data_IF_854073333889
#
_entry.id   IF_854073333889
#
_cell.length_a   1.000
_cell.length_b   1.000
_cell.length_c   1.000
_cell.angle_alpha   90.00
_cell.angle_beta   90.00
_cell.angle_gamma   90.00
#
_symmetry.space_group_name_H-M   'P 1'
#
loop_
_entity.id
_entity.type
_entity.pdbx_description
1 polymer ?
#
# COMPACT_ATOMS: atom_id res chain seq x y z
N UNK A 1 4.42 -2.86 5.27
CA UNK A 1 4.84 -2.83 3.58
C UNK A 1 6.15 -2.54 3.70
N UNK A 2 6.54 -2.85 2.62
CA UNK A 2 8.28 -3.48 2.17
C UNK A 2 8.29 -2.93 0.60
N UNK A 3 9.67 -2.86 0.00
CA UNK A 3 10.32 -2.68 -1.08
C UNK A 3 9.65 -3.58 -1.89
N UNK A 4 9.79 -3.83 -2.96
CA UNK A 4 9.90 -4.70 -4.30
C UNK A 4 10.59 -5.94 -3.58
N UNK A 5 11.80 -5.46 -3.59
CA UNK A 5 12.84 -6.32 -3.34
C UNK A 5 12.56 -6.96 -2.32
N UNK A 6 12.51 -6.38 -1.06
CA UNK A 6 12.39 -6.35 0.20
C UNK A 6 11.42 -7.53 0.80
N UNK A 7 10.18 -7.51 -0.31
CA UNK A 7 8.87 -8.24 0.17
C UNK A 7 9.22 -10.09 0.16
N UNK A 8 10.20 -10.05 -1.32
CA UNK A 8 10.32 -11.56 -1.13
C UNK A 8 10.99 -12.20 -0.29
N UNK A 9 12.08 -11.95 0.40
CA UNK A 9 12.92 -12.32 1.42
C UNK A 9 12.65 -12.61 2.65
N UNK A 10 10.97 -12.18 3.14
CA UNK A 10 9.88 -12.56 4.30
C UNK A 10 8.44 -12.48 4.25
N UNK A 11 8.31 -11.26 3.85
CA UNK A 11 6.40 -10.82 3.76
C UNK A 11 5.51 -11.70 2.78
N UNK A 12 6.28 -11.75 1.56
CA UNK A 12 5.60 -13.26 0.87
C UNK A 12 5.23 -14.08 1.20
N UNK A 13 5.97 -14.95 2.56
CA UNK A 13 4.89 -16.11 2.98
C UNK A 13 3.97 -15.80 3.78
N UNK A 14 3.67 -14.19 3.60
CA UNK A 14 2.29 -14.24 4.91
C UNK A 14 0.75 -14.03 3.98
N UNK A 15 1.39 -14.10 2.52
CA UNK A 15 0.43 -13.77 1.38
C UNK A 15 -0.52 -15.22 1.14
N UNK A 16 -1.69 -15.29 1.27
CA UNK A 16 -2.73 -16.05 1.32
C UNK A 16 -3.80 -15.62 0.57
N UNK A 17 -5.04 -16.81 0.47
CA UNK A 17 -5.98 -16.92 -0.65
C UNK A 17 -7.36 -15.50 0.15
N UNK A 18 -6.80 -14.49 1.40
CA UNK A 18 -8.07 -13.39 1.18
C UNK A 18 -6.86 -12.27 1.25
N UNK A 19 -5.71 -12.68 1.24
CA UNK A 19 -4.78 -11.43 0.92
C UNK A 19 -5.03 -10.17 -0.29
N UNK A 20 -4.99 -9.51 -0.14
CA UNK A 20 -5.45 -8.11 -1.04
C UNK A 20 -3.47 -7.52 -1.10
N UNK A 21 -2.94 -7.48 -2.09
CA UNK A 21 -1.56 -7.16 -2.92
C UNK A 21 -1.60 -5.89 -3.38
N UNK A 22 -1.34 -4.42 -2.66
CA UNK A 22 -0.82 -3.67 -3.10
C UNK A 22 0.23 -3.68 -3.86
N UNK A 23 1.06 -2.91 -5.18
CA UNK A 23 1.94 -2.54 -5.61
C UNK A 23 1.80 -1.26 -6.05
N UNK A 24 2.59 -0.08 -5.23
CA UNK A 24 2.62 1.17 -5.80
C UNK A 24 3.80 1.20 -6.81
N UNK A 25 3.63 1.64 -7.99
CA UNK A 25 4.69 1.15 -9.14
C UNK A 25 5.53 2.45 -9.27
N UNK A 26 6.56 2.60 -9.43
CA UNK A 26 7.43 3.63 -10.17
C UNK A 26 7.54 4.17 -11.24
N UNK A 27 7.23 5.28 -11.06
CA UNK A 27 7.91 6.03 -12.62
C UNK A 27 9.22 5.51 -13.07
N UNK A 28 9.96 5.64 -11.89
CA UNK A 28 11.77 5.37 -13.04
C UNK A 28 11.70 4.74 -13.82
N UNK A 29 12.24 4.23 -14.81
CA UNK A 29 12.20 3.07 -15.90
C UNK A 29 13.09 1.61 -14.64
N UNK A 30 14.07 1.99 -14.41
CA UNK A 30 14.72 1.10 -14.16
C UNK A 30 14.25 0.37 -12.25
N UNK A 31 13.67 1.20 -11.58
CA UNK A 31 13.13 0.76 -10.15
C UNK A 31 11.54 -0.02 -11.21
N UNK A 32 10.34 0.46 -11.78
CA UNK A 32 9.59 -0.05 -12.42
C UNK A 32 9.83 -1.46 -12.66
N UNK A 33 10.78 -1.86 -13.32
CA UNK A 33 11.21 -3.36 -13.43
C UNK A 33 10.79 -4.05 -12.51
N UNK A 34 12.01 -3.58 -11.04
CA UNK A 34 11.38 -4.86 -10.36
C UNK A 34 9.75 -4.44 -9.42
N UNK A 35 9.08 -3.45 -9.75
CA UNK A 35 8.07 -3.70 -9.31
C UNK A 35 6.86 -4.22 -10.36
N UNK A 36 7.32 -4.03 -11.70
CA UNK A 36 6.78 -5.29 -12.70
C UNK A 36 6.97 -6.71 -12.60
N UNK A 37 8.13 -7.21 -11.60
CA UNK A 37 8.57 -8.53 -11.70
C UNK A 37 8.00 -9.00 -10.34
N UNK A 38 7.63 -8.07 -9.43
CA UNK A 38 6.87 -8.73 -8.43
C UNK A 38 5.18 -8.91 -8.61
N UNK A 39 4.63 -7.95 -9.59
CA UNK A 39 3.66 -7.95 -9.77
C UNK A 39 3.16 -9.42 -10.92
N UNK A 40 3.84 -9.44 -11.50
CA UNK A 40 4.13 -10.90 -12.91
C UNK A 40 4.17 -11.99 -11.46
N UNK A 41 5.06 -12.07 -10.63
CA UNK A 41 4.77 -12.80 -9.74
C UNK A 41 3.85 -13.70 -8.44
N UNK A 42 3.39 -12.44 -8.35
CA UNK A 42 2.41 -12.73 -7.50
C UNK A 42 1.41 -12.98 -8.32
N UNK A 43 0.68 -12.07 -9.19
CA UNK A 43 -0.14 -12.87 -9.96
C UNK A 43 0.11 -14.29 -10.39
N UNK A 44 1.03 -14.65 -11.02
CA UNK A 44 1.12 -15.98 -11.72
C UNK A 44 1.71 -17.21 -10.19
N UNK A 45 1.79 -16.26 -8.91
CA UNK A 45 1.68 -17.60 -8.05
C UNK A 45 -0.14 -17.99 -7.85
N UNK A 46 -1.00 -17.11 -8.09
CA UNK A 46 -2.69 -17.61 -8.06
C UNK A 46 -3.03 -17.61 -6.68
N UNK A 47 -1.99 -17.22 -5.46
CA UNK A 47 -2.19 -17.53 -3.76
C UNK A 47 -2.94 -16.07 -3.44
N UNK A 48 -2.71 -14.62 -3.56
CA UNK A 48 -3.61 -13.71 -3.66
C UNK A 48 -4.84 -13.69 -4.16
N UNK A 49 -6.00 -13.17 -3.19
CA UNK A 49 -7.01 -12.78 -3.71
C UNK A 49 -6.94 -11.80 -5.03
N UNK A 50 -6.56 -11.03 -4.68
CA UNK A 50 -6.24 -9.70 -5.88
C UNK A 50 -4.96 -9.64 -5.78
N UNK A 51 -4.37 -8.95 -7.12
CA UNK A 51 -3.04 -8.12 -7.03
C UNK A 51 -3.25 -6.99 -7.88
N UNK A 52 -2.82 -5.81 -7.13
CA UNK A 52 -3.33 -4.49 -7.95
C UNK A 52 -2.31 -3.63 -7.57
N UNK A 53 -2.02 -3.42 -9.31
CA UNK A 53 -1.00 -2.02 -9.37
C UNK A 53 -1.15 -0.66 -9.32
N UNK A 54 -1.15 0.28 -8.69
CA UNK A 54 -1.43 1.23 -8.06
C UNK A 54 -0.20 2.30 -9.22
N UNK A 55 -0.68 2.74 -10.31
CA UNK A 55 0.60 3.19 -11.01
C UNK A 55 0.00 4.17 -11.85
N UNK A 56 0.49 4.89 -12.49
CA UNK A 56 0.47 5.89 -13.68
C UNK A 56 0.60 5.12 -15.53
N UNK A 57 -0.59 5.09 -15.89
CA UNK A 57 -0.94 4.27 -17.26
C UNK A 57 -1.89 3.32 -16.95
N UNK A 58 -2.21 2.36 -17.70
CA UNK A 58 -2.88 1.19 -17.67
C UNK A 58 -2.31 -0.09 -18.09
N UNK A 59 -1.30 -0.14 -18.37
CA UNK A 59 -0.24 -1.04 -18.74
C UNK A 59 0.25 -1.95 -17.34
N UNK A 60 -0.69 -3.18 -17.62
CA UNK A 60 -0.33 -4.23 -16.52
C UNK A 60 -0.21 -5.95 -17.15
N UNK A 61 1.26 -6.88 -16.42
CA UNK A 61 0.76 -8.17 -16.66
C UNK A 61 -0.78 -8.73 -16.37
N UNK A 62 -1.22 -10.30 -17.52
CA UNK A 62 -2.30 -10.54 -17.04
C UNK A 62 -2.32 -10.93 -15.54
N UNK A 63 -3.52 -11.19 -15.15
CA UNK A 63 -3.97 -11.36 -13.81
C UNK A 63 -3.85 -10.39 -12.81
N UNK A 64 -3.15 -8.98 -13.33
CA UNK A 64 -3.42 -7.70 -12.62
C UNK A 64 -4.16 -6.63 -12.73
N UNK A 65 -4.92 -6.86 -11.45
CA UNK A 65 -5.45 -5.15 -11.32
C UNK A 65 -5.20 -3.70 -11.44
N UNK A 66 -5.44 -2.73 -11.95
CA UNK A 66 -4.84 -1.55 -12.54
C UNK A 66 -5.75 -0.32 -11.57
N UNK A 67 -4.89 0.34 -10.75
CA UNK A 67 -5.84 1.30 -10.40
C UNK A 67 -4.70 2.24 -10.99
N UNK A 68 -5.01 3.27 -12.46
CA UNK A 68 -4.57 4.23 -13.19
C UNK A 68 -4.61 5.45 -12.57
N UNK A 69 -3.41 6.40 -12.69
CA UNK A 69 -3.61 7.95 -13.31
C UNK A 69 -3.29 8.21 -14.44
N UNK A 70 -3.43 9.25 -14.49
CA UNK A 70 -3.62 9.74 -16.11
C UNK A 70 -2.10 9.57 -16.75
N UNK A 71 -1.68 8.98 -17.57
CA UNK A 71 -0.32 8.85 -18.44
C UNK A 71 -0.26 10.45 -18.69
N UNK A 72 -0.69 11.25 -18.75
CA UNK A 72 0.19 12.86 -19.11
C UNK A 72 1.22 12.80 -17.57
N UNK A 73 0.78 11.82 -16.66
CA UNK A 73 1.66 12.15 -15.22
C UNK A 73 3.03 11.41 -15.33
N UNK A 74 3.50 10.68 -16.43
CA UNK A 74 4.58 9.29 -16.33
C UNK A 74 5.86 10.17 -16.50
N UNK A 75 6.28 11.60 -16.57
CA UNK A 75 7.00 11.80 -16.28
C UNK A 75 7.33 12.66 -14.93
N UNK A 76 6.54 12.54 -13.82
CA UNK A 76 6.52 13.18 -12.94
C UNK A 76 7.35 11.93 -12.22
N UNK A 77 8.62 12.62 -11.02
CA UNK A 77 9.33 11.86 -10.09
C UNK A 77 8.55 11.05 -9.32
N UNK A 78 8.85 10.14 -8.60
CA UNK A 78 8.29 9.63 -7.40
C UNK A 78 7.84 10.46 -6.35
N UNK A 79 8.99 11.11 -6.06
CA UNK A 79 8.82 11.73 -4.82
C UNK A 79 7.40 13.17 -4.95
N UNK A 80 7.20 13.18 -6.11
CA UNK A 80 5.44 13.62 -6.44
C UNK A 80 4.25 12.59 -6.66
N UNK A 81 4.97 11.09 -6.76
CA UNK A 81 3.72 10.60 -6.89
C UNK A 81 3.22 9.79 -5.48
N UNK A 82 4.27 9.91 -4.63
CA UNK A 82 4.30 9.51 -2.94
C UNK A 82 2.90 10.13 -2.64
N UNK A 83 2.47 11.21 -2.96
CA UNK A 83 1.12 12.18 -2.06
C UNK A 83 0.33 11.20 -2.53
N UNK A 84 -0.21 11.28 -4.25
CA UNK A 84 -1.24 10.88 -4.47
C UNK A 84 -1.65 9.23 -4.24
N UNK A 85 -0.38 8.36 -4.45
CA UNK A 85 -0.36 6.98 -3.97
C UNK A 85 -0.77 6.81 -2.40
N UNK A 86 -0.04 7.95 -1.28
CA UNK A 86 -0.53 8.26 -0.07
C UNK A 86 -2.11 8.16 0.08
N UNK A 87 -2.49 9.27 -0.83
CA UNK A 87 -4.05 9.12 -0.80
C UNK A 87 -4.72 8.07 -1.11
N UNK A 88 -4.71 6.99 -2.10
CA UNK A 88 -5.28 6.23 -2.09
C UNK A 88 -4.85 4.69 -0.99
N UNK A 89 -3.90 5.01 -0.48
CA UNK A 89 -3.49 3.88 0.69
C UNK A 89 -4.28 4.22 1.92
N UNK A 90 -4.73 5.56 2.69
CA UNK A 90 -5.27 6.21 3.38
C UNK A 90 -6.54 5.84 2.80
N UNK A 91 -7.22 5.74 2.23
CA UNK A 91 -8.67 6.32 1.59
C UNK A 91 -9.31 4.34 1.93
N UNK A 92 -8.22 3.46 1.07
CA UNK A 92 -8.38 2.69 1.25
C UNK A 92 -8.46 1.63 2.88
N UNK A 93 -7.09 2.09 3.52
CA UNK A 93 -7.61 1.79 4.80
C UNK A 93 -8.67 2.11 5.73
N UNK A 94 -8.87 3.79 5.31
CA UNK A 94 -10.20 4.41 5.99
C UNK A 94 -11.92 3.10 5.76
N UNK A 95 -11.60 2.95 4.52
CA UNK A 95 -13.33 2.12 4.22
C UNK A 95 -12.91 1.01 4.71
N UNK A 96 -11.73 0.14 4.81
CA UNK A 96 -11.64 -1.30 5.17
C UNK A 96 -11.57 -1.27 6.71
N UNK A 97 -11.48 -0.37 7.56
CA UNK A 97 -11.29 -0.09 9.02
C UNK A 97 -12.92 0.27 9.11
N UNK A 98 -13.93 0.81 7.94
CA UNK A 98 -15.13 1.08 8.50
C UNK A 98 -15.67 -0.24 8.15
N UNK A 99 -15.24 -0.78 7.32
CA UNK A 99 -16.00 -2.25 6.78
C UNK A 99 -16.04 -3.45 8.11
N UNK A 100 -15.14 -2.80 8.62
CA UNK A 100 -14.84 -4.64 9.55
C UNK A 100 -14.98 -3.81 11.00
N UNK A 101 -15.95 -2.58 11.39
CA UNK A 101 -16.93 -2.06 12.53
C UNK A 101 -15.28 -1.56 13.45
N UNK A 102 -13.92 -1.33 12.64
CA UNK A 102 -13.17 -0.73 13.44
C UNK A 102 -12.44 1.06 13.18
N UNK A 103 -13.46 1.81 13.67
CA UNK A 103 -13.31 2.85 13.23
C UNK A 103 -11.90 3.91 13.58
N UNK A 104 -11.20 4.47 12.88
CA UNK A 104 -9.55 5.20 13.15
C UNK A 104 -9.89 6.43 14.94
N UNK A 105 -11.57 6.66 15.16
CA UNK A 105 -11.04 7.56 16.31
C UNK A 105 -11.35 6.43 17.39
N UNK A 106 -11.63 5.42 17.29
CA UNK A 106 -11.64 4.04 18.23
C UNK A 106 -10.78 3.25 18.03
N UNK A 107 -9.37 3.49 17.69
CA UNK A 107 -8.82 2.04 17.29
C UNK A 107 -8.43 0.94 18.24
N UNK A 108 -8.91 1.38 19.19
CA UNK A 108 -8.67 0.12 20.78
C UNK A 108 -9.64 0.37 21.39
N UNK A 109 -10.59 -0.61 21.61
CA UNK A 109 -11.98 -0.64 22.28
C UNK A 109 -11.69 -1.00 23.83
N UNK A 110 -10.64 -1.31 24.00
CA UNK A 110 -9.76 -1.31 25.47
C UNK A 110 -9.51 0.16 26.17
N UNK A 111 -9.18 1.37 24.91
CA UNK A 111 -9.15 2.77 25.70
C UNK A 111 -7.43 2.61 25.61
N UNK A 112 -6.64 2.00 25.61
CA UNK A 112 -5.12 1.77 25.05
C UNK A 112 -4.47 2.32 24.31
N UNK A 113 -5.01 2.37 23.19
CA UNK A 113 -4.59 3.35 22.14
C UNK A 113 -5.73 4.28 21.83
N UNK A 114 -5.93 5.93 22.07
CA UNK A 114 -6.62 6.54 22.01
C UNK A 114 -6.40 7.65 20.41
N UNK A 115 -6.81 7.93 19.71
CA UNK A 115 -6.77 9.47 18.94
C UNK A 115 -5.94 10.40 19.91
N UNK A 116 -6.37 10.93 21.04
CA UNK A 116 -5.15 12.18 21.53
C UNK A 116 -4.48 10.95 22.85
N UNK A 117 -3.41 11.15 22.78
CA UNK A 117 -2.38 10.85 23.73
C UNK A 117 -3.05 11.22 24.91
N UNK A 118 -2.98 10.41 26.58
CA UNK A 118 -3.31 10.65 27.29
C UNK A 118 -2.27 10.16 28.51
N UNK A 119 -2.23 10.78 29.59
CA UNK A 119 -0.90 10.57 30.66
C UNK A 119 0.02 11.23 30.47
N UNK A 120 0.06 11.75 29.30
CA UNK A 120 1.60 12.76 29.07
C UNK A 120 2.03 13.62 30.45
N UNK A 121 3.08 13.09 30.94
CA UNK A 121 4.01 14.20 31.89
C UNK A 121 4.75 15.12 31.23
N UNK A 122 4.36 16.34 31.31
CA UNK A 122 5.08 17.47 30.96
C UNK A 122 6.01 17.58 32.05
N UNK A 123 7.41 17.53 31.66
CA UNK A 123 9.03 17.75 32.36
C UNK A 123 9.50 18.97 31.87
N UNK A 124 10.06 20.07 33.21
CA UNK A 124 10.49 21.22 33.03
C UNK A 124 11.67 21.17 32.23
N UNK A 125 12.19 21.53 31.25
CA UNK A 125 13.07 21.85 30.45
C UNK A 125 13.99 22.92 31.89
N UNK A 126 15.34 21.81 31.67
CA UNK A 126 16.17 22.22 32.71
C UNK A 126 17.51 22.74 32.20
#
# INVERSE_FOLDING_TARGET
YDSSMGFRHGPKSFVNSEALALVFVSNQAYTRLYDQDILAELAGDQIAQAVVAIQVGTEAAPGVEVFAFDSAHSQLPDAYLAFPYLVVGQVLALLASVHVHNKPDTPSPSGTVNRVVKGVTIHPYA
#
